data_IF_478414232716
#
_entry.id   IF_478414232716
#
_cell.length_a   1.000
_cell.length_b   1.000
_cell.length_c   1.000
_cell.angle_alpha   90.00
_cell.angle_beta   90.00
_cell.angle_gamma   90.00
#
_symmetry.space_group_name_H-M   'P 1'
#
loop_
_entity.id
_entity.type
_entity.pdbx_description
1 polymer ?
#
# COMPACT_ATOMS: atom_id res chain seq x y z
N UNK A 1 -3.58 -2.39 31.24
CA UNK A 1 -4.19 -0.56 30.33
C UNK A 1 -4.48 -1.26 28.85
N UNK A 2 -5.34 -0.46 28.24
CA UNK A 2 -5.77 -0.42 26.93
C UNK A 2 -4.70 0.13 26.20
N UNK A 3 -3.95 -0.44 24.99
CA UNK A 3 -2.83 0.30 23.97
C UNK A 3 -3.82 0.21 22.81
N UNK A 4 -3.49 1.12 21.72
CA UNK A 4 -3.10 0.63 20.48
C UNK A 4 -1.77 0.15 19.71
N UNK A 5 -1.98 -0.52 18.84
CA UNK A 5 -1.13 -1.39 18.45
C UNK A 5 0.34 -0.61 18.12
N UNK A 6 0.23 0.42 17.50
CA UNK A 6 1.54 1.41 17.03
C UNK A 6 2.33 1.82 18.34
N UNK A 7 1.55 1.75 19.62
CA UNK A 7 2.01 1.79 21.16
C UNK A 7 3.23 0.34 21.79
N UNK A 8 2.39 -0.62 20.73
CA UNK A 8 3.27 -2.14 21.49
C UNK A 8 4.71 -1.78 21.30
N UNK A 9 5.27 -2.55 22.18
CA UNK A 9 6.79 -2.22 22.26
C UNK A 9 7.30 -3.71 23.18
N UNK A 10 8.75 -3.53 23.38
CA UNK A 10 9.29 -4.58 24.56
C UNK A 10 9.20 -4.09 25.85
N UNK A 11 8.56 -2.84 25.91
CA UNK A 11 8.72 -2.59 27.35
C UNK A 11 7.47 -3.18 27.83
N UNK A 12 6.89 -2.92 27.02
CA UNK A 12 5.21 -3.89 27.64
C UNK A 12 5.11 -5.13 27.57
N UNK A 13 6.41 -6.14 27.83
CA UNK A 13 6.56 -7.45 27.36
C UNK A 13 6.24 -7.91 28.78
N UNK A 14 5.22 -8.47 29.06
CA UNK A 14 4.11 -9.84 29.86
C UNK A 14 2.93 -9.20 30.11
N UNK A 15 2.85 -9.77 31.72
CA UNK A 15 0.79 -9.49 31.97
C UNK A 15 0.71 -7.82 32.61
N UNK A 16 0.11 -7.18 31.78
CA UNK A 16 -0.49 -5.97 32.19
C UNK A 16 -0.77 -4.68 30.33
N UNK A 17 -1.04 -5.07 29.43
CA UNK A 17 -1.68 -4.72 28.66
C UNK A 17 -2.74 -5.48 27.97
N UNK A 18 -3.71 -4.55 27.13
CA UNK A 18 -4.55 -5.53 26.59
C UNK A 18 -5.06 -4.15 25.04
N UNK A 19 -5.21 -5.03 23.88
CA UNK A 19 -5.79 -4.45 22.88
C UNK A 19 -6.68 -4.99 22.52
N UNK A 20 -7.44 -3.73 21.55
CA UNK A 20 -8.95 -4.27 21.14
C UNK A 20 -8.60 -3.77 19.37
N UNK A 21 -9.03 -5.28 18.78
CA UNK A 21 -8.55 -5.59 17.49
C UNK A 21 -9.34 -6.65 16.90
N UNK A 22 -9.60 -6.11 15.22
CA UNK A 22 -10.29 -7.41 14.07
C UNK A 22 -9.14 -8.40 13.94
N UNK A 23 -9.45 -9.19 13.87
CA UNK A 23 -8.62 -10.66 13.08
C UNK A 23 -8.77 -10.41 11.95
N UNK A 24 -7.79 -9.82 10.98
CA UNK A 24 -7.64 -9.65 9.60
C UNK A 24 -7.39 -11.23 8.73
N UNK A 25 -6.29 -12.13 9.22
CA UNK A 25 -6.57 -13.55 8.77
C UNK A 25 -5.73 -14.06 9.85
N UNK A 26 -6.15 -15.44 9.42
CA UNK A 26 -5.20 -16.52 10.55
C UNK A 26 -5.10 -17.52 9.43
N UNK A 27 -4.17 -18.65 10.06
CA UNK A 27 -3.36 -19.43 9.29
C UNK A 27 -4.02 -20.86 9.75
N UNK A 28 -3.62 -21.71 8.95
CA UNK A 28 -4.25 -22.97 9.03
C UNK A 28 -3.34 -23.22 10.44
N UNK A 29 -3.23 -24.18 11.27
CA UNK A 29 -2.28 -25.09 11.92
C UNK A 29 -1.29 -25.54 11.04
N UNK A 30 -0.03 -25.17 11.36
CA UNK A 30 1.14 -25.21 10.97
C UNK A 30 2.29 -26.57 11.60
N UNK A 31 2.33 -27.39 11.05
CA UNK A 31 3.23 -28.25 12.32
C UNK A 31 4.46 -27.74 11.54
N UNK A 32 5.71 -28.40 12.79
CA UNK A 32 7.47 -27.87 12.42
C UNK A 32 8.09 -29.05 13.23
N UNK A 33 8.87 -29.35 12.80
CA UNK A 33 10.33 -29.92 13.46
C UNK A 33 11.30 -29.36 13.45
N UNK A 34 12.15 -29.24 14.98
CA UNK A 34 13.37 -28.83 14.75
C UNK A 34 14.54 -29.48 15.94
N UNK A 35 15.45 -28.93 16.26
CA UNK A 35 16.43 -30.12 17.13
C UNK A 35 15.54 -29.47 18.62
N UNK A 36 14.97 -29.03 19.19
CA UNK A 36 14.25 -28.95 20.02
C UNK A 36 12.56 -29.79 20.23
N UNK A 37 12.57 -30.56 19.05
CA UNK A 37 11.24 -31.39 18.84
C UNK A 37 10.58 -30.87 17.66
N UNK A 38 8.97 -31.94 17.74
CA UNK A 38 8.25 -31.65 17.48
C UNK A 38 7.39 -30.39 17.53
N UNK A 39 6.25 -29.90 16.92
CA UNK A 39 5.43 -28.95 17.80
C UNK A 39 4.37 -28.33 16.63
N UNK A 40 3.52 -27.29 17.31
CA UNK A 40 2.23 -26.89 15.74
C UNK A 40 2.53 -25.32 16.34
N UNK A 41 2.25 -24.65 15.12
CA UNK A 41 1.32 -22.89 15.76
C UNK A 41 0.61 -22.78 14.74
N UNK A 42 -0.33 -21.84 14.79
CA UNK A 42 -0.90 -20.78 13.55
C UNK A 42 -0.76 -19.68 13.71
N UNK A 43 -0.57 -18.57 13.43
CA UNK A 43 -0.98 -17.12 13.07
C UNK A 43 -1.77 -15.92 12.78
N UNK A 44 -1.77 -15.30 13.40
CA UNK A 44 -3.10 -14.23 12.86
C UNK A 44 -2.60 -12.96 12.46
N UNK A 45 -2.54 -12.42 11.79
CA UNK A 45 -3.13 -10.77 11.32
C UNK A 45 -4.08 -9.99 12.15
N UNK A 46 -3.53 -9.28 13.25
CA UNK A 46 -4.55 -8.51 13.96
C UNK A 46 -4.68 -6.96 13.43
N UNK A 47 -5.56 -6.13 13.62
CA UNK A 47 -5.17 -4.98 12.91
C UNK A 47 -6.44 -4.17 14.37
N UNK A 48 -5.65 -2.53 13.84
CA UNK A 48 -7.42 -1.96 15.21
C UNK A 48 -7.12 -0.62 13.91
N UNK A 49 -6.60 0.75 14.49
CA UNK A 49 -7.23 2.01 13.62
C UNK A 49 -5.74 1.87 14.00
N UNK A 50 -5.06 2.08 13.88
CA UNK A 50 -3.20 2.57 14.00
C UNK A 50 -2.70 1.92 12.97
N UNK A 51 -2.23 0.28 12.99
CA UNK A 51 -1.69 -0.35 12.36
C UNK A 51 -2.49 -1.95 12.98
N UNK A 52 -1.34 -2.96 11.59
CA UNK A 52 -1.31 -4.07 12.17
C UNK A 52 -0.44 -4.69 12.72
N UNK A 53 -0.55 -6.17 13.27
CA UNK A 53 0.73 -6.99 13.97
C UNK A 53 0.37 -8.44 13.90
N UNK A 54 1.20 -9.08 13.93
CA UNK A 54 1.34 -10.40 13.81
C UNK A 54 1.26 -10.92 15.24
N UNK A 55 0.19 -11.79 14.97
CA UNK A 55 0.56 -13.04 16.78
C UNK A 55 0.37 -13.75 16.32
N UNK A 56 1.02 -14.96 17.05
CA UNK A 56 1.46 -16.25 16.96
C UNK A 56 1.25 -17.18 18.57
N UNK A 57 0.61 -18.56 18.14
CA UNK A 57 0.30 -19.46 19.04
C UNK A 57 1.25 -21.03 18.56
N UNK A 58 1.73 -21.01 19.89
CA UNK A 58 2.46 -22.84 19.83
C UNK A 58 1.66 -23.63 20.56
N UNK A 59 2.20 -25.07 20.13
CA UNK A 59 1.57 -26.13 20.85
C UNK A 59 0.41 -25.66 21.97
N UNK A 60 -0.09 -26.18 23.01
CA UNK A 60 -1.49 -25.70 23.77
C UNK A 60 -2.02 -24.74 23.26
N UNK A 61 -1.44 -23.54 23.79
CA UNK A 61 -1.94 -22.22 23.14
C UNK A 61 -2.41 -22.76 21.51
N UNK A 62 -1.82 -22.70 20.79
CA UNK A 62 -2.00 -23.26 19.20
C UNK A 62 -3.68 -23.81 19.60
N UNK A 63 -3.85 -25.26 20.10
CA UNK A 63 -4.70 -25.79 20.07
C UNK A 63 -6.26 -24.86 21.22
N UNK A 64 -5.72 -24.58 22.23
CA UNK A 64 -6.83 -23.73 22.72
C UNK A 64 -7.34 -21.90 21.98
N UNK A 65 -6.59 -21.39 21.61
CA UNK A 65 -7.09 -20.33 20.65
C UNK A 65 -7.24 -20.21 19.63
N UNK A 66 -7.44 -21.57 19.00
CA UNK A 66 -7.84 -21.75 17.08
C UNK A 66 -8.77 -21.87 16.87
N UNK A 67 -9.51 -22.26 17.77
CA UNK A 67 -11.03 -22.30 17.72
C UNK A 67 -11.69 -21.13 17.96
N UNK A 68 -11.29 -20.26 19.18
CA UNK A 68 -12.02 -19.22 19.75
C UNK A 68 -11.35 -17.91 18.77
N UNK A 69 -10.41 -17.95 17.99
CA UNK A 69 -10.12 -16.44 17.63
C UNK A 69 -10.62 -17.06 15.81
N UNK A 70 -11.31 -16.14 15.35
CA UNK A 70 -12.22 -16.32 14.34
C UNK A 70 -12.12 -14.93 13.48
N UNK A 71 -11.88 -14.98 12.11
CA UNK A 71 -11.57 -13.57 10.76
C UNK A 71 -12.49 -12.92 10.93
N UNK A 72 -12.65 -12.12 10.69
CA UNK A 72 -13.49 -10.79 10.50
C UNK A 72 -14.22 -10.48 12.28
N UNK A 73 -14.11 -11.12 13.34
CA UNK A 73 -14.05 -10.67 14.01
C UNK A 73 -13.30 -10.18 15.01
N UNK A 74 -13.74 -9.20 16.10
CA UNK A 74 -13.24 -8.22 17.01
C UNK A 74 -12.90 -8.92 18.74
N UNK A 75 -11.91 -8.34 19.00
CA UNK A 75 -11.11 -9.39 20.26
C UNK A 75 -10.81 -8.22 21.12
N UNK A 76 -11.12 -8.34 22.32
CA UNK A 76 -10.02 -7.71 23.24
C UNK A 76 -9.00 -8.78 24.07
N UNK A 77 -7.91 -8.40 23.69
CA UNK A 77 -6.34 -9.11 23.95
C UNK A 77 -5.99 -8.96 25.03
N UNK A 78 -5.54 -9.41 26.10
CA UNK A 78 -4.81 -8.90 27.47
C UNK A 78 -3.39 -9.89 27.60
N UNK A 79 -2.60 -9.70 27.61
CA UNK A 79 -1.49 -10.43 27.88
C UNK A 79 -0.26 -11.24 26.97
N UNK A 80 0.56 -11.34 26.87
CA UNK A 80 1.69 -11.98 26.25
C UNK A 80 2.62 -11.57 25.97
N UNK A 81 3.28 -12.33 25.14
CA UNK A 81 4.92 -11.72 24.73
C UNK A 81 4.93 -10.78 23.66
N UNK A 82 5.46 -9.77 23.49
CA UNK A 82 5.65 -8.75 22.40
C UNK A 82 7.58 -8.86 22.27
N UNK A 83 7.73 -9.24 21.41
CA UNK A 83 9.36 -9.43 20.68
C UNK A 83 9.31 -9.00 19.36
N UNK A 84 10.71 -8.29 18.97
CA UNK A 84 11.03 -7.95 17.63
C UNK A 84 10.40 -8.75 16.64
N UNK A 85 9.69 -8.63 15.23
CA UNK A 85 9.23 -9.09 14.77
C UNK A 85 11.01 -10.06 14.02
N UNK A 86 10.94 -11.42 13.64
CA UNK A 86 11.36 -12.04 12.75
C UNK A 86 11.63 -11.68 11.66
N UNK A 87 12.01 -10.92 10.58
CA UNK A 87 11.91 -10.88 9.24
C UNK A 87 12.12 -11.70 8.26
N UNK A 88 12.97 -12.76 8.62
CA UNK A 88 12.76 -13.80 7.89
C UNK A 88 12.33 -14.95 7.79
N UNK A 89 11.04 -14.76 8.49
CA UNK A 89 9.52 -15.42 8.72
C UNK A 89 8.10 -14.38 8.95
N UNK A 90 8.52 -13.19 9.28
CA UNK A 90 7.40 -12.29 9.44
C UNK A 90 7.73 -11.05 8.61
N UNK A 91 7.03 -11.29 7.16
CA UNK A 91 6.99 -9.71 6.20
C UNK A 91 5.94 -9.13 6.85
N UNK A 92 5.30 -9.12 8.19
CA UNK A 92 4.39 -7.83 8.44
C UNK A 92 4.91 -6.36 8.72
N UNK A 93 4.66 -5.85 8.41
CA UNK A 93 4.76 -4.15 8.14
C UNK A 93 4.68 -3.84 10.11
N UNK A 94 4.44 -4.32 10.57
CA UNK A 94 5.12 -3.92 12.23
C UNK A 94 6.38 -4.77 12.53
N UNK A 95 7.10 -4.15 13.59
CA UNK A 95 8.86 -4.45 13.61
C UNK A 95 8.40 -5.25 15.33
N UNK A 96 7.38 -5.68 15.59
CA UNK A 96 6.83 -6.38 16.77
C UNK A 96 5.88 -7.31 16.34
N UNK A 97 5.78 -8.68 16.93
CA UNK A 97 5.08 -9.73 16.91
C UNK A 97 4.81 -9.86 18.50
N UNK A 98 3.43 -10.71 18.40
CA UNK A 98 2.86 -11.07 19.63
C UNK A 98 2.91 -12.65 19.93
N UNK A 99 3.66 -13.17 20.87
CA UNK A 99 3.48 -14.46 21.25
C UNK A 99 2.20 -14.61 22.04
N UNK A 100 1.62 -15.43 21.91
CA UNK A 100 0.35 -16.24 22.80
C UNK A 100 1.17 -16.76 23.97
N UNK A 101 0.53 -16.33 25.07
CA UNK A 101 1.28 -17.67 26.15
C UNK A 101 -0.26 -18.30 26.90
N UNK A 102 -0.32 -18.73 27.74
CA UNK A 102 -1.26 -19.04 28.81
C UNK A 102 -1.61 -17.79 29.10
N UNK A 103 -0.92 -17.37 30.52
CA UNK A 103 -1.43 -15.92 30.89
C UNK A 103 -2.34 -14.95 29.72
N UNK A 104 -2.24 -15.22 28.62
CA UNK A 104 -2.91 -14.83 27.66
C UNK A 104 -4.45 -14.78 27.20
N UNK A 105 -5.24 -13.82 27.36
CA UNK A 105 -7.06 -13.78 28.01
C UNK A 105 -7.18 -13.06 26.61
N UNK A 106 -8.44 -13.84 25.81
CA UNK A 106 -9.21 -13.31 24.57
C UNK A 106 -10.55 -13.46 24.93
N UNK A 107 -11.10 -11.99 24.92
CA UNK A 107 -12.79 -11.76 25.28
C UNK A 107 -13.12 -11.07 23.45
N UNK A 108 -14.13 -12.27 23.01
CA UNK A 108 -14.83 -11.47 21.82
C UNK A 108 -15.58 -10.07 22.47
N UNK A 109 -15.93 -9.41 21.28
CA UNK A 109 -16.20 -8.11 21.34
C UNK A 109 -17.84 -8.19 20.13
N UNK A 110 -18.50 -7.93 20.56
CA UNK A 110 -19.75 -7.38 20.23
C UNK A 110 -20.52 -6.22 19.95
N UNK A 111 -20.93 -5.93 18.69
CA UNK A 111 -21.44 -4.60 18.47
C UNK A 111 -20.69 -3.54 17.39
N UNK A 112 -21.66 -2.38 17.31
CA UNK A 112 -20.44 -1.41 16.54
C UNK A 112 -19.44 -1.15 16.85
N UNK A 113 -17.95 -1.53 15.69
CA UNK A 113 -16.96 -1.15 15.73
C UNK A 113 -16.26 -0.15 14.93
N UNK A 114 -15.42 0.84 15.13
CA UNK A 114 -14.76 1.27 13.98
C UNK A 114 -13.77 1.20 13.54
N UNK A 115 -12.89 -0.28 13.97
CA UNK A 115 -11.79 -0.61 13.71
C UNK A 115 -12.04 -1.54 12.06
N UNK A 116 -11.20 -1.30 11.35
CA UNK A 116 -10.91 -1.86 9.75
C UNK A 116 -11.00 -3.17 9.32
N UNK A 117 -12.41 -3.42 8.47
CA UNK A 117 -12.14 -4.79 7.88
C UNK A 117 -11.48 -5.06 6.63
N UNK A 118 -9.81 -4.33 6.24
CA UNK A 118 -9.51 -4.05 5.36
C UNK A 118 -7.94 -3.81 6.01
N UNK A 119 -7.37 -4.16 5.23
CA UNK A 119 -5.57 -3.67 5.64
C UNK A 119 -5.71 -2.36 5.55
N UNK A 120 -4.52 -2.45 6.02
CA UNK A 120 -3.94 -0.39 6.11
C UNK A 120 -3.69 -0.18 4.49
N UNK A 121 -4.79 0.17 4.14
CA UNK A 121 -4.82 0.95 2.65
C UNK A 121 -3.94 2.16 2.50
N UNK A 122 -3.14 2.24 1.87
CA UNK A 122 -2.70 3.65 1.53
C UNK A 122 -3.14 4.27 -0.47
N UNK A 123 -2.90 5.80 -0.16
CA UNK A 123 -3.92 5.92 -1.67
C UNK A 123 -2.82 6.06 -2.24
N UNK A 124 -3.25 5.97 -3.70
CA UNK A 124 -2.84 6.60 -4.79
C UNK A 124 -1.98 7.79 -4.77
N UNK A 125 -1.53 8.45 -4.09
CA UNK A 125 -0.88 9.93 -4.09
C UNK A 125 -0.25 9.72 -3.01
N UNK A 126 -0.08 8.74 -2.07
CA UNK A 126 0.92 8.09 -1.57
C UNK A 126 1.67 7.72 -2.36
N UNK A 127 1.23 6.34 -2.77
CA UNK A 127 2.43 5.77 -3.87
C UNK A 127 3.65 6.56 -4.44
N UNK A 128 3.47 7.70 -4.55
CA UNK A 128 4.46 8.69 -5.65
C UNK A 128 5.70 9.22 -4.09
N UNK A 129 5.25 8.90 -2.94
CA UNK A 129 6.16 9.24 -2.56
C UNK A 129 7.10 7.92 -1.82
N UNK A 130 6.65 6.77 -2.19
CA UNK A 130 7.08 5.89 -1.50
C UNK A 130 8.23 5.41 -2.22
N UNK A 131 9.28 4.63 -1.43
CA UNK A 131 10.47 3.87 -2.19
C UNK A 131 10.22 2.91 -2.81
N UNK A 132 10.94 2.63 -4.02
CA UNK A 132 11.13 1.34 -4.99
C UNK A 132 11.49 0.23 -4.04
N UNK A 133 11.44 -1.08 -4.58
CA UNK A 133 10.78 -2.59 -3.69
C UNK A 133 10.15 -2.07 -2.36
N UNK A 134 9.66 -1.42 -2.07
CA UNK A 134 8.67 -1.31 -0.85
C UNK A 134 6.67 -2.26 -1.22
N UNK A 135 6.41 -2.92 -0.05
CA UNK A 135 5.37 -3.46 -0.50
C UNK A 135 4.02 -2.03 -0.19
N UNK A 136 3.28 -2.15 -0.99
CA UNK A 136 1.96 -1.09 -0.63
C UNK A 136 0.36 -1.93 -1.12
N UNK A 137 -0.08 -1.91 0.02
CA UNK A 137 -1.90 -1.82 -0.13
C UNK A 137 -2.49 -0.80 -0.75
N UNK A 138 -3.42 -1.05 -1.50
CA UNK A 138 -4.43 -0.09 -2.30
C UNK A 138 -4.71 -0.38 -2.73
N UNK A 139 -6.47 0.63 -3.29
CA UNK A 139 -7.84 0.35 -3.54
C UNK A 139 -8.04 0.89 -4.11
N UNK A 140 -8.63 1.28 -5.71
CA UNK A 140 -8.76 2.22 -7.08
C UNK A 140 -9.86 1.41 -7.79
N UNK A 141 -10.67 2.60 -8.72
CA UNK A 141 -11.25 2.10 -9.57
C UNK A 141 -10.28 1.44 -10.80
N UNK A 142 -10.85 0.64 -11.78
CA UNK A 142 -10.13 0.20 -12.60
C UNK A 142 -10.84 1.35 -13.71
N UNK A 143 -10.10 2.54 -14.04
CA UNK A 143 -9.99 3.39 -15.37
C UNK A 143 -9.70 2.69 -16.76
N UNK A 144 -8.79 1.39 -16.66
CA UNK A 144 -8.54 0.96 -18.09
C UNK A 144 -7.59 -0.08 -17.87
N UNK A 145 -7.77 -1.23 -18.77
CA UNK A 145 -7.81 -2.73 -18.59
C UNK A 145 -6.26 -2.71 -20.43
N UNK A 146 -5.31 -2.49 -20.16
CA UNK A 146 -4.75 -2.84 -21.47
C UNK A 146 -5.07 -4.50 -21.91
N UNK A 147 -4.61 -4.61 -23.30
CA UNK A 147 -4.41 -5.70 -23.39
C UNK A 147 -3.13 -6.42 -23.51
N UNK A 148 -3.59 -8.12 -22.86
CA UNK A 148 -2.17 -8.72 -22.51
C UNK A 148 -1.29 -8.63 -23.85
N UNK A 149 0.16 -8.84 -23.45
CA UNK A 149 1.49 -8.31 -24.01
C UNK A 149 2.18 -9.92 -23.79
N UNK A 150 3.06 -10.36 -24.61
CA UNK A 150 4.23 -11.28 -24.56
C UNK A 150 5.65 -10.28 -24.61
N UNK A 151 6.16 -10.53 -23.29
CA UNK A 151 7.43 -9.90 -23.29
C UNK A 151 9.11 -10.88 -23.12
N UNK A 152 10.12 -10.46 -24.01
CA UNK A 152 10.94 -11.50 -24.05
C UNK A 152 12.01 -11.59 -22.62
N UNK A 153 12.30 -12.63 -22.03
CA UNK A 153 13.27 -12.35 -20.68
C UNK A 153 14.40 -11.50 -21.10
N UNK A 154 15.18 -10.91 -20.46
CA UNK A 154 16.41 -10.55 -20.54
C UNK A 154 17.24 -11.35 -21.06
N UNK A 155 17.40 -12.58 -20.15
CA UNK A 155 18.46 -13.56 -20.52
C UNK A 155 17.83 -14.97 -21.12
N UNK A 156 16.72 -14.90 -21.40
CA UNK A 156 16.19 -16.58 -22.26
C UNK A 156 15.43 -16.45 -23.40
N UNK A 157 15.56 -17.34 -24.06
CA UNK A 157 14.23 -17.76 -24.95
C UNK A 157 13.01 -17.62 -24.46
N UNK A 158 12.50 -17.36 -23.12
CA UNK A 158 11.24 -17.47 -22.55
C UNK A 158 10.93 -16.11 -22.82
N UNK A 159 9.39 -15.97 -22.66
CA UNK A 159 8.85 -14.60 -22.17
C UNK A 159 7.51 -14.74 -21.16
N UNK A 160 7.34 -13.79 -20.97
CA UNK A 160 6.25 -13.86 -19.71
C UNK A 160 5.41 -12.95 -20.90
N UNK A 161 3.91 -12.89 -20.14
CA UNK A 161 3.12 -12.82 -20.14
C UNK A 161 2.63 -11.75 -19.09
N UNK A 162 2.19 -9.87 -19.93
CA UNK A 162 2.39 -8.74 -18.24
C UNK A 162 0.61 -8.32 -19.30
N UNK A 163 0.08 -7.95 -18.09
CA UNK A 163 -1.15 -7.04 -18.53
C UNK A 163 -0.67 -5.68 -17.99
N UNK A 164 -0.92 -4.84 -18.18
CA UNK A 164 -1.03 -3.12 -17.62
C UNK A 164 -3.07 -3.16 -17.04
N UNK A 165 -2.99 -2.50 -15.85
CA UNK A 165 -4.04 -2.12 -15.18
C UNK A 165 -4.35 -0.39 -14.55
N UNK A 166 -4.79 0.49 -14.84
CA UNK A 166 -4.85 1.59 -14.63
C UNK A 166 -5.35 1.74 -13.39
N UNK A 167 -5.56 2.15 -12.34
CA UNK A 167 -6.11 2.44 -11.22
C UNK A 167 -6.44 3.61 -10.68
N UNK A 168 -7.57 4.29 -10.83
CA UNK A 168 -7.43 5.98 -9.96
C UNK A 168 -8.36 5.77 -8.51
N UNK A 169 -7.97 6.26 -7.68
CA UNK A 169 -8.91 6.50 -6.03
C UNK A 169 -9.41 7.98 -6.13
N UNK A 170 -10.02 8.24 -5.14
CA UNK A 170 -10.54 9.60 -4.81
C UNK A 170 -9.61 10.47 -4.77
N UNK A 171 -8.21 10.60 -4.47
CA UNK A 171 -7.23 11.75 -4.47
C UNK A 171 -6.91 12.30 -6.14
N UNK A 172 -7.50 11.18 -7.05
CA UNK A 172 -7.42 11.77 -8.68
C UNK A 172 -6.37 11.17 -8.99
N UNK A 173 -5.58 11.00 -8.46
CA UNK A 173 -4.10 10.33 -8.91
C UNK A 173 -4.26 8.88 -9.77
N UNK A 174 -3.78 8.46 -10.70
CA UNK A 174 -4.06 6.90 -11.37
C UNK A 174 -2.49 6.54 -11.14
N UNK A 175 -2.13 4.81 -11.30
CA UNK A 175 -1.65 4.28 -11.05
C UNK A 175 -1.20 3.28 -12.06
N UNK A 176 -0.40 2.57 -13.03
CA UNK A 176 -0.36 1.38 -13.41
C UNK A 176 -0.21 0.42 -12.62
N UNK A 177 -1.01 -0.45 -12.36
CA UNK A 177 -0.37 -1.68 -11.73
C UNK A 177 -0.20 -2.82 -12.82
N UNK A 178 0.95 -3.65 -12.84
CA UNK A 178 1.27 -4.77 -13.61
C UNK A 178 1.15 -6.09 -13.25
N UNK A 179 -0.03 -6.96 -14.03
CA UNK A 179 0.00 -8.21 -13.30
C UNK A 179 0.91 -9.58 -14.88
N UNK A 180 1.41 -10.01 -14.25
CA UNK A 180 2.34 -11.54 -14.95
C UNK A 180 1.26 -12.66 -15.27
N UNK A 181 2.06 -13.08 -16.49
CA UNK A 181 1.71 -14.79 -16.45
C UNK A 181 0.44 -14.93 -16.12
N UNK A 182 -0.04 -15.59 -14.70
CA UNK A 182 -1.36 -16.69 -14.53
C UNK A 182 -2.03 -15.31 -14.46
N UNK A 183 -1.90 -14.57 -13.25
CA UNK A 183 -2.77 -13.02 -13.33
C UNK A 183 -2.94 -12.45 -14.62
N UNK A 184 -2.29 -12.10 -15.21
CA UNK A 184 -2.29 -11.18 -16.73
C UNK A 184 -3.24 -12.23 -17.86
N UNK A 185 -3.43 -13.06 -17.88
CA UNK A 185 -4.10 -14.23 -18.55
C UNK A 185 -5.27 -14.24 -17.92
N UNK A 186 -5.71 -14.71 -16.48
CA UNK A 186 -7.05 -15.11 -16.12
C UNK A 186 -7.13 -13.83 -15.31
N UNK A 187 -6.60 -12.32 -15.46
CA UNK A 187 -7.41 -11.52 -15.23
C UNK A 187 -9.37 -11.47 -15.62
N UNK A 188 -9.91 -11.24 -14.80
CA UNK A 188 -11.19 -11.06 -14.90
C UNK A 188 -12.24 -9.94 -14.19
N UNK A 189 -12.34 -8.72 -15.07
CA UNK A 189 -12.87 -7.77 -14.15
C UNK A 189 -12.93 -6.85 -15.15
N UNK A 190 -14.04 -6.07 -15.21
CA UNK A 190 -14.37 -4.66 -15.95
C UNK A 190 -13.99 -3.06 -15.36
N UNK A 191 -13.57 -2.36 -16.55
CA UNK A 191 -13.84 -0.99 -15.93
C UNK A 191 -14.95 -0.41 -15.43
N UNK A 192 -14.55 0.45 -14.20
CA UNK A 192 -15.70 0.67 -13.35
C UNK A 192 -15.41 0.20 -12.14
N UNK A 193 -15.12 -1.30 -12.16
CA UNK A 193 -14.95 -2.52 -10.94
C UNK A 193 -13.70 -1.72 -9.97
N UNK A 194 -13.85 -2.19 -8.69
CA UNK A 194 -12.80 -1.59 -7.67
C UNK A 194 -12.01 -2.80 -7.65
N UNK A 195 -10.61 -2.52 -7.11
CA UNK A 195 -9.69 -3.61 -7.18
C UNK A 195 -8.41 -3.01 -6.50
N UNK A 196 -8.59 -3.99 -5.21
CA UNK A 196 -7.84 -3.84 -3.77
C UNK A 196 -6.57 -4.41 -4.41
N UNK A 197 -5.26 -4.29 -4.14
CA UNK A 197 -4.12 -5.01 -4.24
C UNK A 197 -3.79 -4.84 -3.01
N UNK A 198 -3.36 -6.41 -2.19
CA UNK A 198 -2.70 -6.08 -0.93
C UNK A 198 -0.77 -6.98 -1.18
N UNK A 199 -0.41 -6.33 -0.70
CA UNK A 199 1.37 -6.76 -0.94
C UNK A 199 1.78 -6.23 -2.14
N UNK A 200 1.14 -5.39 -2.64
CA UNK A 200 1.92 -4.97 -4.13
C UNK A 200 3.36 -4.49 -4.10
N UNK A 201 4.24 -4.54 -5.10
CA UNK A 201 5.52 -4.09 -4.67
C UNK A 201 5.80 -2.88 -5.91
N UNK A 202 6.46 -2.12 -5.32
CA UNK A 202 6.40 -0.41 -5.92
C UNK A 202 7.80 -0.88 -7.13
N UNK A 203 7.64 -1.02 -8.37
CA UNK A 203 8.72 -0.99 -9.18
C UNK A 203 9.04 0.31 -9.73
N UNK A 204 10.22 0.29 -10.68
CA UNK A 204 10.39 1.54 -11.82
C UNK A 204 10.35 0.30 -13.51
N UNK A 205 9.47 0.98 -14.00
CA UNK A 205 9.60 0.55 -15.55
C UNK A 205 9.75 1.47 -17.01
N UNK A 206 10.50 1.09 -17.57
CA UNK A 206 10.78 2.66 -18.19
C UNK A 206 10.68 3.95 -17.68
N UNK A 207 11.45 3.76 -16.77
CA UNK A 207 11.62 5.36 -16.06
C UNK A 207 9.99 6.05 -15.55
N UNK A 208 9.13 5.08 -15.07
CA UNK A 208 7.89 4.92 -14.73
C UNK A 208 7.61 4.17 -13.70
N UNK A 209 7.27 5.22 -12.28
CA UNK A 209 7.14 3.66 -11.02
C UNK A 209 5.92 3.04 -11.58
N UNK A 210 5.71 1.84 -10.93
CA UNK A 210 4.65 1.09 -11.14
C UNK A 210 4.34 0.50 -10.04
N UNK A 211 3.28 -0.63 -9.84
CA UNK A 211 2.85 -1.44 -8.56
C UNK A 211 3.02 -2.94 -9.44
N UNK A 212 3.63 -3.66 -9.05
CA UNK A 212 3.79 -5.06 -9.74
C UNK A 212 2.85 -5.36 -8.57
N UNK A 213 2.50 -6.37 -9.57
CA UNK A 213 1.68 -8.02 -8.45
C UNK A 213 2.66 -9.47 -8.66
N UNK A 214 2.79 -9.69 -7.53
CA UNK A 214 4.18 -10.78 -7.04
C UNK A 214 3.44 -11.84 -6.72
N UNK A 215 4.08 -13.01 -6.37
CA UNK A 215 3.57 -14.03 -5.64
C UNK A 215 3.34 -14.41 -4.49
N UNK A 216 3.70 -12.70 -3.76
CA UNK A 216 3.28 -12.67 -2.56
C UNK A 216 1.50 -11.64 -2.43
N UNK A 217 1.83 -11.12 -3.64
CA UNK A 217 0.94 -9.97 -3.40
C UNK A 217 -1.00 -10.45 -4.01
N UNK A 218 -1.93 -10.46 -3.31
CA UNK A 218 -3.20 -10.77 -3.06
C UNK A 218 -4.10 -9.68 -3.68
N UNK A 219 -4.90 -9.99 -5.14
CA UNK A 219 -6.16 -8.88 -5.73
C UNK A 219 -7.50 -9.57 -5.47
N UNK A 220 -7.68 -8.45 -4.83
CA UNK A 220 -9.54 -8.63 -4.58
C UNK A 220 -10.30 -7.36 -5.74
N UNK A 221 -11.46 -8.64 -6.28
CA UNK A 221 -12.20 -7.50 -7.52
C UNK A 221 -13.74 -6.81 -6.97
N UNK A 222 -14.09 -6.07 -5.94
CA UNK A 222 -15.11 -5.41 -5.50
C UNK A 222 -15.08 -6.25 -3.79
N UNK A 223 -14.09 -6.49 -3.47
CA UNK A 223 -13.83 -6.53 -2.16
C UNK A 223 -14.96 -5.92 -1.22
N UNK A 224 -15.88 -7.06 0.23
CA UNK A 224 -16.60 -6.37 0.51
C UNK A 224 -16.57 -5.17 1.89
N UNK A 225 -16.24 -4.21 1.34
CA UNK A 225 -15.00 -3.20 2.39
C UNK A 225 -16.57 -1.93 2.13
N UNK A 226 -16.25 -1.00 3.42
CA UNK A 226 -17.51 0.79 3.03
C UNK A 226 -16.58 1.15 2.49
N UNK A 227 -14.70 0.98 2.18
CA UNK A 227 -14.07 1.90 1.14
C UNK A 227 -14.49 1.69 0.10
N UNK A 228 -15.11 0.20 -1.05
CA UNK A 228 -15.28 -0.10 -1.90
C UNK A 228 -16.50 0.92 -2.30
N UNK A 229 -17.68 0.67 -1.72
CA UNK A 229 -18.93 1.31 -1.87
C UNK A 229 -18.66 3.19 -2.01
N UNK A 230 -18.27 3.61 -1.22
CA UNK A 230 -17.29 4.74 -1.26
C UNK A 230 -17.08 5.29 -2.69
N UNK A 231 -16.07 4.25 -2.97
CA UNK A 231 -15.19 4.49 -4.07
C UNK A 231 -15.99 4.37 -5.32
N UNK A 232 -17.15 3.84 -5.23
CA UNK A 232 -18.11 3.38 -6.22
C UNK A 232 -18.79 4.53 -6.64
N UNK A 233 -19.66 5.01 -5.68
CA UNK A 233 -19.95 6.28 -5.11
C UNK A 233 -19.08 7.59 -5.94
N UNK A 234 -17.84 7.64 -5.38
CA UNK A 234 -16.86 8.72 -6.16
C UNK A 234 -17.00 8.63 -7.69
N UNK A 235 -16.68 7.66 -7.56
CA UNK A 235 -16.55 7.12 -9.40
C UNK A 235 -17.92 7.79 -10.42
N UNK A 236 -18.85 7.21 -9.74
CA UNK A 236 -20.19 7.58 -10.76
C UNK A 236 -20.55 9.32 -10.58
N UNK A 237 -19.78 9.97 -9.31
CA UNK A 237 -20.02 11.08 -9.47
C UNK A 237 -18.84 12.07 -10.89
N UNK A 238 -17.98 11.56 -10.52
CA UNK A 238 -16.26 11.50 -11.31
C UNK A 238 -16.91 11.22 -12.97
N UNK A 239 -17.49 9.90 -13.28
CA UNK A 239 -17.81 9.99 -14.12
C UNK A 239 -18.92 11.06 -15.40
N UNK A 240 -20.47 11.35 -14.49
CA UNK A 240 -21.18 12.26 -14.62
C UNK A 240 -20.40 13.65 -14.95
N UNK A 241 -19.30 13.78 -14.26
CA UNK A 241 -18.43 15.21 -14.51
C UNK A 241 -17.91 15.15 -15.98
N UNK A 242 -17.34 14.28 -15.79
CA UNK A 242 -16.48 13.93 -17.35
C UNK A 242 -17.59 13.99 -18.54
N UNK A 243 -18.42 13.55 -18.53
CA UNK A 243 -19.56 13.27 -19.64
C UNK A 243 -20.52 14.14 -19.81
N UNK A 244 -20.46 15.42 -18.60
CA UNK A 244 -21.30 16.72 -18.77
C UNK A 244 -20.11 17.84 -19.38
N UNK A 245 -18.96 17.53 -18.99
CA UNK A 245 -18.03 18.14 -20.01
C UNK A 245 -17.89 17.61 -21.29
N UNK A 246 -17.86 16.43 -21.81
CA UNK A 246 -17.86 16.15 -23.05
C UNK A 246 -19.06 16.51 -23.85
N UNK A 247 -20.60 16.64 -23.06
CA UNK A 247 -21.54 17.13 -23.50
C UNK A 247 -21.70 18.68 -23.36
N UNK A 248 -21.15 19.62 -22.78
CA UNK A 248 -20.98 20.94 -23.09
C UNK A 248 -20.02 21.08 -24.36
N UNK A 249 -18.96 20.44 -24.76
CA UNK A 249 -18.22 20.76 -25.61
C UNK A 249 -18.81 20.15 -27.05
N UNK A 250 -20.15 18.81 -26.78
CA UNK A 250 -20.39 18.48 -27.94
C UNK A 250 -21.80 19.66 -28.34
N UNK A 251 -22.65 20.52 -27.94
CA UNK A 251 -23.58 21.29 -28.22
C UNK A 251 -23.45 22.43 -28.62
N UNK A 252 -21.52 22.87 -28.98
CA UNK A 252 -21.44 24.04 -29.53
C UNK A 252 -21.39 23.83 -30.87
N UNK A 253 -22.22 22.85 -31.62
CA UNK A 253 -22.05 22.70 -33.20
C UNK A 253 -23.53 22.44 -33.73
N UNK A 254 -23.98 23.55 -34.27
CA UNK A 254 -24.73 23.47 -35.31
C UNK A 254 -25.68 24.45 -35.64
N UNK A 255 -24.83 25.49 -36.43
CA UNK A 255 -25.05 26.47 -37.80
C UNK A 255 -25.96 28.06 -37.16
N UNK A 256 -24.75 28.82 -37.39
CA UNK A 256 -24.62 29.70 -38.72
C UNK A 256 -23.88 31.16 -38.46
N UNK A 257 -22.77 31.20 -39.18
CA UNK A 257 -21.82 32.18 -39.64
C UNK A 257 -20.41 31.61 -39.70
N UNK A 258 -19.86 32.13 -41.37
CA UNK A 258 -18.86 31.82 -41.63
C UNK A 258 -17.60 32.51 -41.38
N UNK A 259 -17.78 33.70 -40.05
CA UNK A 259 -16.59 33.65 -39.74
C UNK A 259 -15.77 33.23 -38.05
N UNK A 260 -16.81 32.32 -38.20
CA UNK A 260 -16.49 31.41 -36.51
C UNK A 260 -15.70 30.04 -37.22
N UNK A 261 -15.79 29.38 -38.22
CA UNK A 261 -14.87 28.43 -38.39
C UNK A 261 -13.50 28.35 -38.14
N UNK A 262 -12.96 30.08 -38.12
CA UNK A 262 -11.96 30.11 -37.74
C UNK A 262 -11.04 30.51 -36.49
N UNK A 263 -12.21 31.00 -35.66
CA UNK A 263 -12.22 30.41 -34.03
C UNK A 263 -11.93 29.48 -33.51
N UNK A 264 -13.27 28.61 -34.10
CA UNK A 264 -13.41 27.08 -33.45
C UNK A 264 -12.45 26.32 -33.92
N UNK A 265 -11.66 26.37 -35.09
CA UNK A 265 -10.20 25.76 -35.07
C UNK A 265 -8.93 26.14 -34.48
N UNK A 266 -9.12 27.38 -33.89
CA UNK A 266 -8.08 28.16 -32.93
C UNK A 266 -8.54 27.84 -31.69
N UNK A 267 -9.75 27.06 -31.57
CA UNK A 267 -10.25 26.86 -30.03
C UNK A 267 -9.85 25.21 -29.54
N UNK A 268 -9.92 24.52 -31.04
CA UNK A 268 -9.38 23.16 -30.79
C UNK A 268 -8.56 23.30 -30.33
N UNK A 269 -7.39 23.73 -31.10
CA UNK A 269 -5.82 24.00 -30.92
C UNK A 269 -5.62 24.66 -30.02
N UNK A 270 -6.38 25.38 -29.43
CA UNK A 270 -6.14 26.60 -27.98
C UNK A 270 -6.12 25.13 -26.81
N UNK A 271 -7.14 24.21 -26.82
CA UNK A 271 -7.86 23.20 -25.90
C UNK A 271 -6.49 21.87 -25.92
N UNK A 272 -5.96 21.54 -27.44
CA UNK A 272 -5.03 20.52 -27.15
C UNK A 272 -3.63 21.21 -26.69
N UNK A 273 -3.77 22.53 -27.05
CA UNK A 273 -2.13 23.21 -26.09
C UNK A 273 -2.25 23.24 -24.92
N UNK A 274 -3.58 24.14 -24.07
CA UNK A 274 -3.51 23.99 -23.28
C UNK A 274 -3.13 22.72 -22.31
N UNK A 275 -4.11 21.67 -22.88
CA UNK A 275 -3.65 19.94 -22.37
C UNK A 275 -2.43 19.73 -22.65
N UNK A 276 -1.43 19.97 -23.63
CA UNK A 276 -0.38 19.84 -24.02
C UNK A 276 0.85 20.44 -23.05
N UNK A 277 0.14 22.28 -23.05
CA UNK A 277 0.77 22.81 -22.40
C UNK A 277 0.72 22.55 -20.44
N UNK A 278 -0.29 21.91 -20.16
CA UNK A 278 -0.79 21.25 -18.39
C UNK A 278 0.06 20.21 -18.03
N UNK A 279 0.08 19.48 -19.21
CA UNK A 279 0.97 17.88 -19.34
C UNK A 279 2.38 18.57 -19.51
N UNK A 280 2.82 19.27 -20.07
CA UNK A 280 4.14 20.14 -20.32
C UNK A 280 4.48 20.55 -18.61
N UNK A 281 3.58 21.35 -18.49
CA UNK A 281 3.81 21.78 -17.21
C UNK A 281 3.99 20.60 -15.69
N UNK A 282 3.43 19.91 -15.78
CA UNK A 282 2.97 19.10 -14.45
C UNK A 282 4.67 18.18 -15.05
N UNK A 283 5.14 17.83 -16.14
CA UNK A 283 6.60 17.52 -16.35
C UNK A 283 7.18 17.89 -15.68
N UNK A 284 7.33 19.58 -16.22
CA UNK A 284 8.46 20.43 -15.91
C UNK A 284 8.56 20.86 -14.48
N UNK A 285 7.29 20.64 -13.39
CA UNK A 285 7.39 20.65 -11.91
C UNK A 285 7.41 19.57 -11.44
N UNK A 286 7.52 18.08 -12.46
CA UNK A 286 7.61 16.86 -11.81
C UNK A 286 9.64 16.79 -11.89
N UNK A 287 10.14 17.34 -12.79
CA UNK A 287 12.07 17.72 -13.48
C UNK A 287 11.68 18.71 -12.30
N UNK A 288 11.39 19.82 -11.84
CA UNK A 288 12.05 20.44 -10.96
C UNK A 288 11.99 20.24 -9.09
N UNK A 289 11.10 19.29 -9.13
CA UNK A 289 10.26 18.64 -7.51
C UNK A 289 11.92 17.76 -7.70
N UNK A 290 12.15 16.96 -8.62
CA UNK A 290 13.20 15.63 -8.26
C UNK A 290 14.80 16.64 -8.67
N UNK A 291 15.09 17.92 -9.04
CA UNK A 291 16.23 18.62 -8.80
C UNK A 291 16.03 19.44 -7.42
N UNK A 292 14.92 19.56 -7.26
CA UNK A 292 14.97 19.93 -5.82
C UNK A 292 15.62 18.88 -4.31
N UNK A 293 15.10 17.43 -4.63
CA UNK A 293 14.89 16.55 -3.68
C UNK A 293 16.77 15.82 -3.63
N UNK A 294 17.09 15.85 -5.27
CA UNK A 294 18.39 15.80 -5.23
C UNK A 294 19.63 17.02 -4.88
N UNK A 295 19.19 18.42 -4.62
CA UNK A 295 19.89 19.39 -3.71
C UNK A 295 19.50 19.11 -2.40
N UNK A 296 18.77 18.60 -1.62
CA UNK A 296 18.15 18.21 -0.45
C UNK A 296 19.23 16.85 -0.17
N UNK A 297 19.30 16.28 -0.52
CA UNK A 297 19.99 14.57 -0.41
C UNK A 297 21.21 15.42 -0.47
N UNK A 298 21.92 16.10 -1.31
CA UNK A 298 23.04 16.52 -1.19
C UNK A 298 23.79 17.52 -0.09
N UNK A 299 22.78 18.30 0.17
CA UNK A 299 22.60 19.35 1.35
C UNK A 299 22.80 18.61 2.69
N UNK A 300 22.14 17.36 2.59
CA UNK A 300 21.88 16.45 4.05
C UNK A 300 23.06 15.71 4.11
N UNK A 301 23.63 15.22 2.90
CA UNK A 301 25.07 14.74 3.11
C UNK A 301 26.48 15.39 3.62
N UNK A 302 25.96 16.77 2.78
CA UNK A 302 27.01 17.87 3.31
C UNK A 302 26.93 18.09 4.58
N UNK A 303 25.82 18.68 5.13
CA UNK A 303 25.45 18.65 6.80
C UNK A 303 26.16 17.27 7.78
N UNK A 304 25.98 16.01 7.12
CA UNK A 304 26.36 15.21 7.78
C UNK A 304 28.59 14.67 8.15
N UNK A 305 28.60 15.24 6.73
CA UNK A 305 29.91 15.07 6.65
C UNK A 305 30.93 16.62 7.68
N UNK A 306 29.83 17.47 7.86
CA UNK A 306 30.47 18.36 8.37
C UNK A 306 30.33 18.34 10.39
N UNK A 307 29.00 17.34 10.07
CA UNK A 307 28.89 16.46 11.74
C UNK A 307 30.35 15.88 12.22
N UNK A 308 30.55 15.09 11.26
CA UNK A 308 31.89 14.64 11.71
C UNK A 308 33.02 14.77 11.59
N UNK A 309 33.29 15.81 10.81
CA UNK A 309 34.32 16.72 11.49
C UNK A 309 34.58 17.52 12.20
N UNK A 310 32.80 17.99 12.96
CA UNK A 310 32.87 18.72 13.97
C UNK A 310 33.02 17.35 15.40
N UNK A 311 32.66 16.71 15.07
CA UNK A 311 33.12 15.63 16.41
C UNK A 311 34.56 15.17 16.47
N UNK A 312 34.99 15.28 15.07
CA UNK A 312 36.50 14.90 15.48
C UNK A 312 37.36 16.15 16.11
N UNK A 313 36.93 17.24 15.08
CA UNK A 313 37.89 18.45 15.80
C UNK A 313 37.54 18.24 17.61
N UNK A 314 36.33 18.12 17.86
CA UNK A 314 36.27 17.69 18.99
C UNK A 314 37.21 17.10 20.16
N UNK A 315 36.95 15.47 19.47
CA UNK A 315 37.76 15.03 20.39
C UNK A 315 39.41 15.66 20.39
N UNK A 316 39.84 15.95 19.29
CA UNK A 316 41.39 16.60 19.44
C UNK A 316 41.67 17.52 20.32
N UNK A 317 40.28 18.29 20.37
CA UNK A 317 40.74 18.92 21.31
C UNK A 317 40.36 19.17 22.74
N UNK A 318 39.59 18.17 22.51
CA UNK A 318 40.21 16.92 24.61
C UNK A 318 40.87 16.42 24.45
N UNK A 319 41.94 16.13 23.59
CA UNK A 319 43.20 15.08 23.96
C UNK A 319 44.35 15.95 23.80
N UNK A 320 44.05 17.33 23.62
CA UNK A 320 44.90 18.50 24.13
C UNK A 320 44.95 19.03 24.93
N UNK A 321 44.05 19.05 25.63
CA UNK A 321 43.41 19.50 27.58
C UNK A 321 43.92 18.65 28.25
N UNK A 322 44.26 17.14 27.67
CA UNK A 322 44.38 15.94 28.66
C UNK A 322 45.64 15.83 28.70
N UNK A 323 46.73 17.06 27.78
CA UNK A 323 47.78 16.65 28.12
C UNK A 323 49.01 18.43 28.09
#
# INVERSE_FOLDING_TARGET
MEYDIADLNNDLNGDNWSITVRVLKKSNKISYQNERGTGKYFTTILIDKTTEIRAKAFGDDCDRLFLQLQENNVYNIKNGKIQLADKEYNNSKNDYEIFFKETTIIIEQFGFTDIPTHPQLKTIENFWSMDINTLIDTIGVIIKIEKSKEIKKKNSNDTYKLRDIILKDKTGFSVTVVLWDTEAINFNANEGDIMSIIDGQIIVFKNVNKISVTGSSEILINPRWKVTEDLQSWYKEFEKKELLNLSQMSIGSQEHNTSEISQCNRNKTINERILQENIIEDYQISERLLKLHDEVNKKQKEITDLNFKKQRLSNERESLLEN
#
